data_IF_095701666204
#
_entry.id   IF_095701666204
#
_cell.length_a   1.000
_cell.length_b   1.000
_cell.length_c   1.000
_cell.angle_alpha   90.00
_cell.angle_beta   90.00
_cell.angle_gamma   90.00
#
_symmetry.space_group_name_H-M   'P 1'
#
loop_
_entity.id
_entity.type
_entity.pdbx_description
1 polymer ?
#
# COMPACT_ATOMS: atom_id res chain seq x y z
N UNK A 1 -3.10 -6.86 -10.56
CA UNK A 1 -2.56 -4.88 -9.91
C UNK A 1 -4.02 -4.76 -9.50
N UNK A 2 -3.94 -3.91 -8.60
CA UNK A 2 -5.05 -2.89 -7.77
C UNK A 2 -5.24 -1.60 -7.82
N UNK A 3 -6.18 -1.01 -8.13
CA UNK A 3 -5.94 0.22 -7.98
C UNK A 3 -6.81 0.67 -7.12
N UNK A 4 -6.47 2.05 -6.20
CA UNK A 4 -6.69 2.85 -5.16
C UNK A 4 -7.53 4.25 -5.92
N UNK A 5 -8.53 4.61 -5.81
CA UNK A 5 -9.57 5.46 -6.19
C UNK A 5 -9.67 6.25 -5.29
N UNK A 6 -9.24 7.73 -5.51
CA UNK A 6 -9.28 8.37 -4.70
C UNK A 6 -10.04 10.16 -4.77
N UNK A 7 -11.73 10.21 -4.44
CA UNK A 7 -12.22 11.67 -4.81
C UNK A 7 -11.79 12.70 -4.79
N UNK A 8 -11.12 13.39 -5.81
CA UNK A 8 -10.98 14.69 -5.66
C UNK A 8 -11.86 16.05 -5.62
N UNK A 9 -13.33 15.99 -6.05
CA UNK A 9 -13.80 16.26 -6.33
C UNK A 9 -14.51 17.20 -5.14
N UNK A 10 -14.51 16.31 -3.95
CA UNK A 10 -15.10 16.71 -2.46
C UNK A 10 -14.12 16.86 -1.53
N UNK A 11 -13.00 16.70 -2.30
CA UNK A 11 -11.54 16.94 -1.41
C UNK A 11 -11.14 18.26 -1.04
N UNK A 12 -11.05 18.65 0.04
CA UNK A 12 -9.75 19.38 0.73
C UNK A 12 -8.64 19.28 -0.19
N UNK A 13 -8.39 21.05 0.09
CA UNK A 13 -6.98 21.34 -0.77
C UNK A 13 -5.84 20.53 0.20
N UNK A 14 -5.88 20.27 1.60
CA UNK A 14 -5.08 19.27 2.42
C UNK A 14 -5.00 17.77 1.53
N UNK A 15 -6.11 17.55 1.15
CA UNK A 15 -6.37 15.98 1.21
C UNK A 15 -5.89 15.99 -0.67
N UNK A 16 -6.23 16.22 -1.37
CA UNK A 16 -5.74 16.70 -2.61
C UNK A 16 -4.39 16.29 -2.63
N UNK A 17 -3.41 17.22 -1.82
CA UNK A 17 -2.19 17.55 -2.02
C UNK A 17 -1.27 16.25 -1.01
N UNK A 18 -2.10 15.34 -0.06
CA UNK A 18 -2.18 14.43 0.33
C UNK A 18 -1.73 13.34 -0.49
N UNK A 19 -2.97 13.28 -1.30
CA UNK A 19 -3.21 12.14 -2.60
C UNK A 19 -2.18 12.39 -3.53
N UNK A 20 -1.61 13.74 -4.14
CA UNK A 20 -0.65 14.02 -5.00
C UNK A 20 0.73 13.10 -4.61
N UNK A 21 1.30 13.60 -3.27
CA UNK A 21 2.26 13.39 -2.32
C UNK A 21 1.83 11.80 -2.37
N UNK A 22 1.20 11.08 -1.90
CA UNK A 22 1.05 9.54 -2.45
C UNK A 22 1.50 9.36 -3.34
N UNK A 23 0.82 9.39 -4.77
CA UNK A 23 1.27 9.23 -6.45
C UNK A 23 2.83 9.37 -6.39
N UNK A 24 3.36 10.15 -5.67
CA UNK A 24 4.58 11.18 -5.90
C UNK A 24 5.95 9.98 -5.78
N UNK A 25 5.55 9.94 -4.42
CA UNK A 25 5.91 8.89 -3.78
C UNK A 25 6.54 7.68 -3.83
N UNK A 26 5.14 7.07 -4.00
CA UNK A 26 5.21 5.87 -4.56
C UNK A 26 5.84 5.60 -6.22
N UNK A 27 5.82 6.24 -6.73
CA UNK A 27 6.42 6.16 -8.15
C UNK A 27 7.83 6.20 -7.73
N UNK A 28 8.10 6.61 -6.94
CA UNK A 28 9.93 6.61 -6.34
C UNK A 28 10.42 5.36 -5.72
N UNK A 29 9.68 4.91 -4.98
CA UNK A 29 10.24 3.66 -4.12
C UNK A 29 9.89 2.53 -4.84
N UNK A 30 11.20 1.70 -5.12
CA UNK A 30 11.79 0.66 -5.80
C UNK A 30 12.75 -0.10 -4.54
N UNK A 31 11.77 -1.46 -3.95
CA UNK A 31 12.32 -2.00 -2.79
C UNK A 31 11.77 -3.28 -3.24
N UNK A 32 12.10 -4.49 -2.90
CA UNK A 32 11.75 -5.71 -3.01
C UNK A 32 10.38 -6.03 -1.86
N UNK A 33 10.49 -5.58 -0.80
CA UNK A 33 9.64 -5.31 1.04
C UNK A 33 8.48 -4.09 0.31
N UNK A 34 8.17 -3.34 -0.70
CA UNK A 34 7.50 -2.55 -1.04
C UNK A 34 6.46 -2.76 -1.88
N UNK A 35 4.85 -2.82 -1.95
CA UNK A 35 4.40 -2.95 -3.11
C UNK A 35 5.07 -2.29 -4.42
N UNK A 36 5.12 -2.03 -5.53
CA UNK A 36 5.41 -1.88 -6.20
C UNK A 36 4.61 -1.35 -7.24
N UNK A 37 4.87 0.19 -7.11
CA UNK A 37 4.31 1.20 -8.07
C UNK A 37 3.97 1.01 -9.42
N UNK A 38 2.68 0.78 -10.15
CA UNK A 38 3.08 0.83 -11.75
C UNK A 38 2.86 2.12 -12.29
N UNK A 39 1.42 3.08 -12.11
CA UNK A 39 1.47 4.03 -12.67
C UNK A 39 -0.15 4.70 -11.95
N UNK A 40 -0.09 6.34 -11.97
CA UNK A 40 -1.26 7.03 -11.61
C UNK A 40 -1.76 8.03 -12.85
N UNK A 41 -2.90 8.53 -12.96
CA UNK A 41 -3.77 9.42 -13.49
C UNK A 41 -4.73 9.98 -12.60
N UNK A 42 -4.89 11.26 -13.20
CA UNK A 42 -6.23 11.60 -12.43
C UNK A 42 -7.59 11.83 -14.21
N UNK A 43 -8.39 11.19 -13.44
CA UNK A 43 -9.35 10.88 -14.55
C UNK A 43 -10.37 12.22 -14.97
N UNK A 44 -11.19 12.73 -16.35
CA UNK A 44 -12.19 13.30 -16.23
C UNK A 44 -13.25 13.55 -14.90
N UNK A 45 -13.38 12.32 -14.29
CA UNK A 45 -14.64 12.16 -12.87
C UNK A 45 -13.68 12.57 -11.83
N UNK A 46 -12.80 13.58 -12.04
CA UNK A 46 -12.03 13.91 -10.93
C UNK A 46 -12.02 13.00 -10.03
N UNK A 47 -11.33 11.98 -10.43
CA UNK A 47 -10.68 11.19 -9.31
C UNK A 47 -9.20 10.18 -9.85
N UNK A 48 -8.37 10.49 -8.85
CA UNK A 48 -7.24 10.18 -8.98
C UNK A 48 -7.15 8.47 -8.82
N UNK A 49 -6.29 7.79 -9.57
CA UNK A 49 -6.00 6.58 -9.89
C UNK A 49 -4.73 5.98 -9.50
N UNK A 50 -4.23 5.22 -8.60
CA UNK A 50 -3.08 4.59 -8.72
C UNK A 50 -2.88 3.06 -8.43
N UNK A 51 -2.42 3.07 -9.64
CA UNK A 51 -2.09 1.46 -9.68
C UNK A 51 -0.55 0.82 -9.21
N UNK A 52 -1.29 -0.30 -8.59
CA UNK A 52 0.12 -1.26 -7.43
C UNK A 52 -0.33 -2.61 -7.56
N UNK A 53 0.94 -3.09 -7.49
CA UNK A 53 1.10 -4.54 -7.50
C UNK A 53 0.02 -5.10 -6.58
N UNK A 54 -0.42 -6.50 -7.24
CA UNK A 54 -1.40 -7.51 -6.67
C UNK A 54 -0.99 -8.16 -5.41
N UNK A 55 -1.25 -7.99 -4.02
CA UNK A 55 -0.56 -9.18 -3.50
C UNK A 55 -1.66 -10.50 -2.85
N UNK A 56 -1.25 -11.11 -4.01
CA UNK A 56 -2.39 -12.61 -3.81
C UNK A 56 -2.62 -13.20 -2.63
N UNK A 57 -0.97 -13.25 -1.67
CA UNK A 57 -1.37 -13.54 -0.26
C UNK A 57 -2.19 -12.22 0.85
N UNK A 58 -2.54 -11.27 0.29
CA UNK A 58 -3.53 -10.31 1.50
C UNK A 58 -2.86 -9.62 1.97
N UNK A 59 -3.51 -9.15 2.89
CA UNK A 59 -2.69 -8.00 4.12
C UNK A 59 -2.38 -9.44 5.23
N UNK A 60 -1.87 -8.50 6.28
CA UNK A 60 -1.17 -9.33 7.44
C UNK A 60 -2.26 -9.11 8.74
N UNK A 61 -3.42 -8.12 8.72
CA UNK A 61 -4.20 -7.88 9.60
C UNK A 61 -5.34 -9.25 9.65
N UNK A 62 -5.95 -9.66 8.37
CA UNK A 62 -6.38 -10.81 7.35
C UNK A 62 -5.18 -12.12 7.97
N UNK A 63 -4.26 -11.97 7.52
CA UNK A 63 -3.48 -13.31 7.87
C UNK A 63 -3.12 -13.92 9.31
N UNK A 64 -3.46 -12.58 10.38
CA UNK A 64 -3.13 -13.30 11.74
C UNK A 64 -4.64 -13.12 12.74
N UNK A 65 -6.03 -12.66 11.76
CA UNK A 65 -7.38 -12.47 12.51
C UNK A 65 -7.69 -14.53 11.81
N UNK A 66 -6.98 -14.92 11.00
CA UNK A 66 -6.87 -16.57 10.26
C UNK A 66 -6.66 -17.30 11.59
N UNK A 67 -5.33 -16.65 12.44
CA UNK A 67 -4.90 -17.86 13.41
C UNK A 67 -5.92 -18.17 14.53
N UNK A 68 -7.23 -17.58 14.56
CA UNK A 68 -8.28 -17.56 15.37
C UNK A 68 -7.62 -17.52 17.03
N UNK A 69 -6.95 -17.10 17.26
CA UNK A 69 -6.23 -16.77 18.37
C UNK A 69 -4.59 -17.65 19.39
N UNK A 70 -4.59 -18.20 17.94
CA UNK A 70 -2.82 -18.87 18.06
C UNK A 70 -1.54 -18.06 17.66
N UNK A 71 -0.80 -18.15 18.43
CA UNK A 71 0.78 -17.22 17.96
C UNK A 71 1.01 -17.59 17.10
N UNK A 72 2.12 -16.80 16.33
CA UNK A 72 2.64 -17.34 15.15
C UNK A 72 4.03 -18.03 15.83
N UNK A 73 4.67 -18.66 15.47
CA UNK A 73 5.68 -19.22 15.58
C UNK A 73 6.98 -18.08 16.04
N UNK A 74 7.71 -17.66 16.84
CA UNK A 74 9.33 -16.70 16.98
C UNK A 74 9.84 -16.04 15.47
N UNK A 75 10.22 -17.37 14.73
CA UNK A 75 11.26 -17.76 13.26
C UNK A 75 10.00 -16.73 12.42
N UNK A 76 8.96 -17.12 12.26
CA UNK A 76 7.84 -16.19 11.54
C UNK A 76 8.12 -14.75 11.80
N UNK A 77 7.90 -14.22 12.49
CA UNK A 77 7.28 -13.02 13.49
C UNK A 77 8.65 -12.30 13.08
N UNK A 78 10.13 -13.09 13.68
CA UNK A 78 11.01 -12.23 12.81
C UNK A 78 11.73 -12.18 11.66
N UNK A 79 11.41 -13.16 10.35
CA UNK A 79 11.38 -13.20 9.22
C UNK A 79 10.08 -12.31 8.81
N UNK A 80 9.06 -12.01 9.13
CA UNK A 80 8.26 -10.99 8.36
C UNK A 80 8.46 -9.38 9.26
N UNK A 81 9.18 -8.94 10.16
CA UNK A 81 9.61 -8.58 10.94
C UNK A 81 11.02 -7.79 10.59
N UNK A 82 11.67 -8.34 9.97
CA UNK A 82 13.13 -8.17 8.83
C UNK A 82 12.57 -7.70 7.87
N UNK A 83 11.87 -7.90 6.82
CA UNK A 83 11.28 -7.60 5.91
C UNK A 83 10.62 -5.82 5.85
N UNK A 84 10.03 -6.22 7.32
CA UNK A 84 9.19 -4.74 7.00
C UNK A 84 10.32 -3.88 7.47
N UNK A 85 10.96 -3.99 8.45
CA UNK A 85 12.38 -3.24 9.07
C UNK A 85 13.01 -2.75 7.67
N UNK A 86 13.73 -3.49 6.45
CA UNK A 86 14.19 -3.31 5.17
C UNK A 86 13.22 -2.68 4.63
N UNK A 87 12.36 -2.19 4.80
CA UNK A 87 10.84 -1.44 3.80
C UNK A 87 10.76 -0.33 4.36
N UNK A 88 11.21 0.11 5.63
CA UNK A 88 11.12 1.00 6.23
C UNK A 88 12.78 1.98 6.26
N UNK A 89 14.13 1.16 6.03
CA UNK A 89 15.57 1.88 5.75
C UNK A 89 15.58 2.55 4.82
#
# INVERSE_FOLDING_TARGET
>A
YVIKKLNLRTSSRRERRAAEQEAQLLSQLKHPNIVNYRESWEGEDCQLYIVMGFCEGGDLYHRLKQQKGELLPERQVVEWFVQIAMALQ
#
